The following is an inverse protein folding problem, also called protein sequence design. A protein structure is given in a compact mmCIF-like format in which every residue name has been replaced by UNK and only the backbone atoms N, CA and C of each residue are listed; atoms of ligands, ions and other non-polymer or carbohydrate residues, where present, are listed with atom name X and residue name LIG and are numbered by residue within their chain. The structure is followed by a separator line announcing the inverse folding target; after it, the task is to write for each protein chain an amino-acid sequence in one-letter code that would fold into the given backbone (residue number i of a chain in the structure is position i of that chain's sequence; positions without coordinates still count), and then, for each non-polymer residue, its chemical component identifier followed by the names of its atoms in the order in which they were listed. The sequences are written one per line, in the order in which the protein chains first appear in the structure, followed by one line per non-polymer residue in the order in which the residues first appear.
data_IF_811114993473
#
_entry.id   IF_811114993473
#
_cell.length_a   1.000
_cell.length_b   1.000
_cell.length_c   1.000
_cell.angle_alpha   90.00
_cell.angle_beta   90.00
_cell.angle_gamma   90.00
#
_symmetry.space_group_name_H-M   'P 1'
#
loop_
_entity.id
_entity.type
_entity.pdbx_description
1 polymer ?
#
# COMPACT_ATOMS: atom_id res chain seq x y z
N UNK A 1 -26.06 3.83 9.04
CA UNK A 1 -25.49 4.64 8.32
C UNK A 1 -24.41 4.94 9.08
N UNK A 2 -24.42 5.26 9.76
CA UNK A 2 -23.03 6.31 10.96
C UNK A 2 -22.18 4.83 11.04
N UNK A 3 -22.49 4.13 10.96
CA UNK A 3 -22.07 2.55 11.81
C UNK A 3 -20.73 1.74 10.60
N UNK A 4 -21.19 2.19 9.49
CA UNK A 4 -20.78 1.34 8.45
C UNK A 4 -19.29 2.15 7.75
N UNK A 5 -19.43 3.44 8.30
CA UNK A 5 -18.25 4.34 7.94
C UNK A 5 -16.86 4.09 8.58
N UNK A 6 -17.39 4.05 10.11
CA UNK A 6 -16.40 3.53 10.58
C UNK A 6 -15.57 1.95 10.90
N UNK A 7 -16.37 1.06 10.11
CA UNK A 7 -16.63 -0.21 10.48
C UNK A 7 -14.97 -0.85 10.19
N UNK A 8 -14.60 -1.54 11.33
CA UNK A 8 -13.49 -2.23 11.37
C UNK A 8 -11.54 -0.77 11.60
N UNK A 9 -12.64 0.54 11.42
CA UNK A 9 -11.01 1.48 11.19
C UNK A 9 -10.39 1.56 12.58
N UNK A 10 -10.94 1.07 13.29
CA UNK A 10 -10.48 0.62 14.83
C UNK A 10 -9.15 -0.29 14.94
N UNK A 11 -9.83 -1.59 14.23
CA UNK A 11 -8.52 -2.41 14.09
C UNK A 11 -7.53 -1.93 12.88
N UNK A 12 -7.81 -0.64 12.54
CA UNK A 12 -7.02 -0.46 10.92
C UNK A 12 -6.17 0.52 11.94
N UNK A 13 -6.22 1.50 12.63
CA UNK A 13 -5.96 2.07 13.53
C UNK A 13 -5.03 1.39 14.80
N UNK A 14 -5.17 0.36 15.57
CA UNK A 14 -4.36 -0.25 16.69
C UNK A 14 -3.23 -1.22 15.53
N UNK A 15 -4.02 -1.98 14.45
CA UNK A 15 -2.76 -2.22 14.13
C UNK A 15 -1.62 -1.42 13.09
N UNK A 16 -2.06 0.00 12.58
CA UNK A 16 -0.67 0.86 12.01
C UNK A 16 -0.02 1.47 13.78
N UNK A 17 -0.72 1.76 14.68
CA UNK A 17 0.16 1.82 16.15
C UNK A 17 1.08 0.95 16.17
N UNK A 18 0.80 -0.22 16.30
CA UNK A 18 1.40 -1.52 16.87
C UNK A 18 2.79 -1.84 15.79
N UNK A 19 2.35 -1.81 14.37
CA UNK A 19 3.55 -2.09 13.51
C UNK A 19 4.32 -0.94 13.59
N UNK A 20 3.33 0.41 14.04
CA UNK A 20 4.39 1.73 13.78
C UNK A 20 5.74 1.58 14.84
N UNK A 21 5.11 0.86 16.29
CA UNK A 21 5.72 0.59 17.23
C UNK A 21 7.31 -0.25 17.23
N UNK A 22 6.48 -1.71 16.76
CA UNK A 22 7.47 -2.41 16.54
C UNK A 22 8.41 -1.82 15.35
N UNK A 23 8.09 -1.41 14.66
CA UNK A 23 8.83 -0.69 13.18
C UNK A 23 9.83 0.38 14.01
N UNK A 24 9.58 1.66 14.38
CA UNK A 24 10.19 1.96 15.46
C UNK A 24 11.39 1.55 16.26
N UNK A 25 10.73 0.78 16.98
CA UNK A 25 11.35 -0.08 18.28
C UNK A 25 12.69 -1.23 17.20
N UNK A 26 12.58 -1.73 16.03
CA UNK A 26 13.26 -2.77 15.58
C UNK A 26 14.16 -1.68 14.49
N UNK A 27 13.75 -0.65 14.17
CA UNK A 27 14.79 0.42 13.25
C UNK A 27 15.18 0.91 14.24
N UNK A 28 15.20 1.46 15.97
CA UNK A 28 16.65 2.08 16.55
C UNK A 28 17.62 0.81 16.75
N UNK A 29 17.20 -0.53 16.75
CA UNK A 29 18.08 -1.49 17.03
C UNK A 29 19.00 -1.88 15.97
N UNK A 30 18.31 -1.45 14.65
CA UNK A 30 19.06 -2.12 13.34
C UNK A 30 19.53 -0.44 12.70
N UNK A 31 19.98 0.46 13.01
CA UNK A 31 20.52 1.60 12.74
C UNK A 31 21.60 1.79 13.25
N UNK A 32 22.05 1.18 14.22
CA UNK A 32 23.68 1.90 15.04
C UNK A 32 25.05 2.46 13.81
N UNK A 33 24.76 1.77 13.09
CA UNK A 33 25.80 2.40 12.06
C UNK A 33 24.90 3.42 10.61
N UNK A 34 23.96 3.94 11.21
CA UNK A 34 22.95 4.50 9.73
C UNK A 34 24.01 6.04 9.78
N UNK A 35 23.86 6.69 8.63
CA UNK A 35 24.46 7.98 8.41
C UNK A 35 23.18 8.76 7.79
N UNK A 36 23.74 10.30 8.70
CA UNK A 36 22.33 11.53 8.16
C UNK A 36 22.49 11.29 6.82
N UNK A 37 21.11 11.13 6.10
CA UNK A 37 20.76 11.50 4.76
C UNK A 37 19.91 12.65 4.50
N UNK A 38 20.01 13.68 3.97
CA UNK A 38 19.26 14.57 3.74
C UNK A 38 18.63 15.52 4.75
N UNK A 39 19.63 15.13 5.92
CA UNK A 39 19.32 15.89 7.10
C UNK A 39 18.49 15.63 7.86
N UNK A 40 18.19 14.00 7.66
CA UNK A 40 17.56 13.56 8.59
C UNK A 40 18.07 11.88 8.57
N UNK A 41 18.19 11.35 9.99
CA UNK A 41 18.53 10.15 10.67
C UNK A 41 17.87 9.21 9.98
N UNK A 42 18.01 7.84 10.12
CA UNK A 42 17.23 6.66 9.68
C UNK A 42 16.09 6.33 10.35
N UNK A 43 16.42 6.82 11.85
CA UNK A 43 14.81 6.20 12.16
C UNK A 43 13.52 7.48 11.96
N UNK A 44 14.15 9.03 11.71
CA UNK A 44 13.45 9.96 11.26
C UNK A 44 12.57 9.59 9.84
N UNK A 45 13.68 9.62 9.01
CA UNK A 45 13.36 8.88 7.64
C UNK A 45 11.84 7.58 7.50
N UNK A 46 12.52 6.61 8.72
CA UNK A 46 11.44 5.77 8.74
C UNK A 46 10.23 5.94 9.81
N UNK A 47 10.25 6.72 9.96
CA UNK A 47 8.67 7.45 10.97
C UNK A 47 8.13 8.52 10.27
N UNK A 48 8.77 9.22 9.59
CA UNK A 48 8.20 10.24 8.15
C UNK A 48 7.49 8.75 7.49
N UNK A 49 8.22 8.13 6.72
CA UNK A 49 7.60 7.21 6.08
C UNK A 49 6.59 6.11 6.32
N UNK A 50 6.68 6.10 7.90
CA UNK A 50 5.22 5.23 8.62
C UNK A 50 3.98 6.43 8.68
N UNK A 51 4.61 7.22 8.97
CA UNK A 51 3.30 8.31 9.05
C UNK A 51 2.61 8.80 7.30
N UNK A 52 3.49 8.37 6.26
CA UNK A 52 2.61 8.57 4.69
C UNK A 52 2.04 7.32 4.57
N UNK A 53 2.47 6.54 4.81
CA UNK A 53 1.85 5.11 5.15
C UNK A 53 0.34 5.26 5.90
N UNK A 54 0.15 5.81 6.99
CA UNK A 54 -0.84 5.82 7.54
C UNK A 54 -1.68 7.15 7.19
N UNK A 55 -1.22 8.15 6.44
CA UNK A 55 -1.62 9.04 5.84
C UNK A 55 -2.95 9.06 4.62
N UNK A 56 -1.94 8.21 4.05
CA UNK A 56 -2.33 7.06 2.62
C UNK A 56 -3.47 6.23 2.83
N UNK A 57 -2.81 5.39 3.55
CA UNK A 57 -4.31 4.58 3.52
C UNK A 57 -5.52 5.20 4.30
N UNK A 58 -5.56 5.95 5.33
CA UNK A 58 -6.45 6.11 6.31
C UNK A 58 -7.14 7.40 5.23
N UNK A 59 -6.44 8.10 4.43
CA UNK A 59 -6.85 9.00 3.00
C UNK A 59 -7.80 8.27 2.37
N UNK A 60 -7.52 6.64 1.85
CA UNK A 60 -8.33 5.82 0.99
C UNK A 60 -9.91 5.81 1.71
N UNK A 61 -9.44 5.27 3.00
CA UNK A 61 -10.56 4.33 3.89
C UNK A 61 -11.39 5.39 3.73
N UNK A 62 -11.08 6.43 4.41
CA UNK A 62 -11.69 7.64 4.38
C UNK A 62 -12.76 8.10 3.33
N UNK A 63 -12.20 8.23 2.59
CA UNK A 63 -12.73 8.98 0.80
C UNK A 63 -13.63 7.91 0.21
N UNK A 64 -13.22 6.59 0.14
CA UNK A 64 -14.13 5.18 -0.06
C UNK A 64 -15.24 4.87 0.73
N UNK A 65 -14.88 5.29 2.31
CA UNK A 65 -16.60 4.93 2.83
C UNK A 65 -16.83 6.04 2.74
N UNK A 66 -16.83 7.06 2.75
CA UNK A 66 -17.66 8.62 2.84
C UNK A 66 -18.68 8.43 1.49
N UNK A 67 -17.66 7.73 0.49
CA UNK A 67 -18.58 7.73 -1.25
C UNK A 67 -19.15 6.77 -1.11
N UNK A 68 -18.57 5.75 -0.78
CA UNK A 68 -20.19 4.36 -0.66
C UNK A 68 -20.86 4.28 0.13
N UNK A 69 -21.09 5.41 1.61
CA UNK A 69 -22.13 5.10 2.02
C UNK A 69 -22.92 6.29 2.49
N UNK A 70 -22.39 7.65 1.58
CA UNK A 70 -22.94 8.57 1.68
C UNK A 70 -23.27 9.79 0.41
N UNK A 71 -22.13 9.73 -0.82
CA UNK A 71 -22.00 10.06 -2.03
C UNK A 71 -21.37 10.92 -1.43
N UNK A 72 -20.60 11.58 -0.41
CA UNK A 72 -20.28 12.73 0.10
C UNK A 72 -19.64 14.07 -0.76
N UNK A 73 -18.38 12.82 -1.59
CA UNK A 73 -17.36 14.10 -2.54
C UNK A 73 -18.47 13.76 -3.51
N UNK A 74 -18.95 12.75 -4.09
CA UNK A 74 -19.78 13.44 -5.84
C UNK A 74 -20.75 14.33 -5.62
N UNK A 75 -21.58 14.31 -4.51
CA UNK A 75 -22.82 15.39 -4.03
C UNK A 75 -22.10 16.85 -4.24
N UNK A 76 -21.03 16.72 -3.83
CA UNK A 76 -20.33 18.58 -3.45
C UNK A 76 -19.46 18.48 -5.10
N UNK A 77 -19.16 18.01 -5.96
CA UNK A 77 -18.09 17.96 -6.75
C UNK A 77 -18.33 16.90 -7.86
N UNK A 78 -19.23 16.52 -8.23
CA UNK A 78 -20.06 15.42 -9.06
C UNK A 78 -18.72 14.73 -9.99
N UNK A 79 -18.95 14.93 -10.95
CA UNK A 79 -17.72 13.55 -11.80
C UNK A 79 -16.14 13.76 -10.85
N UNK A 80 -15.74 15.23 -11.43
CA UNK A 80 -14.49 15.79 -10.50
C UNK A 80 -14.79 14.96 -9.29
N UNK A 81 -15.14 14.81 -8.35
CA UNK A 81 -14.65 14.15 -7.00
C UNK A 81 -13.49 13.11 -6.81
N UNK A 82 -13.88 11.68 -8.38
CA UNK A 82 -13.35 10.75 -8.65
C UNK A 82 -11.78 11.34 -9.06
N UNK A 83 -11.81 12.46 -9.60
CA UNK A 83 -10.65 12.92 -10.77
C UNK A 83 -10.04 13.42 -9.16
N UNK A 84 -10.37 14.45 -8.45
CA UNK A 84 -9.51 15.09 -7.00
C UNK A 84 -8.43 13.43 -6.44
N UNK A 85 -10.22 12.75 -6.35
CA UNK A 85 -9.56 11.47 -5.19
C UNK A 85 -8.42 10.69 -6.10
N UNK A 86 -8.44 10.49 -7.37
CA UNK A 86 -7.25 9.65 -7.38
C UNK A 86 -5.81 10.37 -8.05
N UNK A 87 -6.03 11.74 -8.26
CA UNK A 87 -4.88 12.42 -8.17
C UNK A 87 -4.14 12.17 -6.92
N UNK A 88 -4.97 12.74 -5.71
CA UNK A 88 -4.66 12.45 -4.16
C UNK A 88 -3.72 10.95 -4.17
N UNK A 89 -4.53 9.83 -4.31
CA UNK A 89 -3.96 8.60 -4.38
C UNK A 89 -2.85 8.12 -5.34
N UNK A 90 -2.35 8.96 -6.06
CA UNK A 90 -1.38 8.40 -6.98
C UNK A 90 -0.18 9.18 -6.60
N UNK A 91 0.13 10.70 -5.57
CA UNK A 91 0.74 11.29 -5.25
C UNK A 91 0.95 10.33 -3.97
N UNK A 92 0.06 10.23 -3.11
CA UNK A 92 0.12 9.85 -1.77
C UNK A 92 1.12 8.28 -2.15
N UNK A 93 0.40 7.74 -2.88
CA UNK A 93 1.05 5.85 -3.63
C UNK A 93 2.09 6.52 -3.73
N UNK A 94 2.44 7.28 -4.71
CA UNK A 94 3.91 7.16 -4.94
C UNK A 94 4.96 7.61 -4.29
N UNK A 95 4.85 8.62 -3.61
CA UNK A 95 5.45 9.39 -2.27
C UNK A 95 6.34 8.13 -1.13
N UNK A 96 4.84 7.42 -0.87
CA UNK A 96 5.10 6.22 0.01
C UNK A 96 5.74 4.81 -0.43
N UNK A 97 6.33 4.78 -1.83
CA UNK A 97 7.06 4.33 -2.11
C UNK A 97 8.31 4.85 -2.41
N UNK A 98 8.94 5.93 -3.20
CA UNK A 98 10.04 6.81 -2.52
C UNK A 98 10.54 6.77 -1.39
N UNK A 99 9.54 6.92 -0.65
CA UNK A 99 10.23 7.10 0.88
C UNK A 99 11.11 6.04 1.58
N UNK A 100 11.17 4.80 0.84
CA UNK A 100 11.85 3.75 0.81
C UNK A 100 13.37 3.74 0.74
N UNK A 101 13.17 4.74 -0.20
CA UNK A 101 14.95 4.98 -1.14
C UNK A 101 15.66 5.63 0.33
N UNK A 102 15.32 6.51 0.80
CA UNK A 102 16.34 7.43 2.13
C UNK A 102 16.43 6.45 2.99
N UNK A 103 15.58 5.60 3.51
CA UNK A 103 15.55 4.68 4.94
C UNK A 103 16.85 3.84 4.09
N UNK A 104 16.79 2.98 2.98
CA UNK A 104 17.84 2.32 2.43
C UNK A 104 19.10 3.36 2.26
N UNK A 105 19.30 4.62 1.47
CA UNK A 105 20.15 4.63 1.12
C UNK A 105 21.26 5.09 3.00
N UNK A 106 20.33 5.88 3.76
CA UNK A 106 20.95 6.15 4.92
C UNK A 106 21.65 4.72 6.14
N UNK A 107 21.07 3.55 5.35
CA UNK A 107 21.36 2.59 6.52
C UNK A 107 21.92 1.46 5.35
N UNK A 108 22.25 2.22 4.56
CA UNK A 108 23.38 0.70 3.61
C UNK A 108 24.02 -0.05 4.17
N UNK A 109 24.30 -1.53 3.65
CA UNK A 109 25.06 -2.23 3.86
C UNK A 109 25.05 -3.03 5.73
N UNK A 110 23.95 -2.28 6.49
CA UNK A 110 23.66 -2.57 7.76
C UNK A 110 23.40 -4.07 7.40
N UNK A 111 23.35 -4.91 6.57
CA UNK A 111 22.71 -6.27 6.27
C UNK A 111 24.12 -6.85 5.59
N UNK A 112 24.47 -8.12 5.44
CA UNK A 112 25.94 -8.86 4.93
C UNK A 112 24.53 -10.25 4.14
N UNK A 113 24.10 -10.09 3.36
CA UNK A 113 23.57 -10.88 2.19
C UNK A 113 24.58 -11.68 1.21
N UNK A 114 24.44 -12.15 0.96
CA UNK A 114 25.87 -12.95 -0.39
C UNK A 114 24.95 -11.82 -1.33
N UNK A 115 25.73 -11.73 -2.03
CA UNK A 115 25.25 -11.20 -3.47
C UNK A 115 24.55 -11.52 -4.62
N UNK A 116 24.77 -13.14 -4.56
CA UNK A 116 24.19 -13.92 -5.62
C UNK A 116 22.66 -14.67 -4.68
N UNK A 117 22.34 -14.33 -3.69
CA UNK A 117 21.24 -14.54 -2.88
C UNK A 117 20.25 -13.11 -3.23
N UNK A 118 20.97 -11.93 -2.91
CA UNK A 118 20.05 -10.37 -3.13
C UNK A 118 19.57 -10.20 -4.38
N UNK A 119 20.28 -10.41 -5.33
CA UNK A 119 19.96 -10.48 -7.00
C UNK A 119 19.34 -11.57 -7.45
N UNK A 120 19.30 -12.82 -6.79
CA UNK A 120 18.59 -13.53 -7.04
C UNK A 120 16.71 -13.59 -6.65
N UNK A 121 16.51 -13.03 -5.69
CA UNK A 121 15.39 -12.31 -5.02
C UNK A 121 15.11 -11.53 -5.94
N UNK A 122 15.60 -10.34 -6.50
CA UNK A 122 15.16 -9.22 -7.03
C UNK A 122 14.92 -9.46 -8.58
N UNK A 123 15.86 -10.41 -9.08
CA UNK A 123 15.84 -11.32 -10.34
C UNK A 123 14.15 -12.02 -10.39
N UNK A 124 14.05 -12.56 -9.51
CA UNK A 124 12.78 -13.52 -9.51
C UNK A 124 11.57 -12.91 -9.04
N UNK A 125 11.50 -11.89 -8.57
CA UNK A 125 10.43 -11.29 -7.84
C UNK A 125 10.06 -9.99 -8.92
N UNK A 126 11.15 -9.43 -10.25
CA UNK A 126 10.87 -8.29 -10.64
C UNK A 126 9.87 -8.90 -11.97
N UNK A 127 9.93 -9.98 -12.62
CA UNK A 127 8.97 -10.33 -13.58
C UNK A 127 7.65 -10.56 -13.23
N UNK A 128 7.53 -11.19 -11.58
CA UNK A 128 6.39 -11.28 -11.08
C UNK A 128 5.73 -10.08 -10.97
N UNK A 129 6.31 -8.69 -10.38
CA UNK A 129 5.98 -7.74 -9.97
C UNK A 129 5.20 -6.90 -11.89
N UNK A 130 5.75 -6.75 -12.55
CA UNK A 130 5.70 -6.26 -13.98
C UNK A 130 4.59 -6.93 -14.42
N UNK A 131 4.56 -8.18 -14.54
CA UNK A 131 3.05 -9.04 -14.30
C UNK A 131 1.94 -8.69 -13.93
N UNK A 132 1.91 -8.49 -12.68
CA UNK A 132 1.04 -8.01 -11.92
C UNK A 132 0.85 -6.88 -11.66
N UNK A 133 1.50 -5.65 -12.07
CA UNK A 133 1.14 -4.70 -12.01
C UNK A 133 0.75 -4.38 -13.74
N UNK A 134 0.96 -5.13 -14.99
CA UNK A 134 0.67 -5.08 -16.27
C UNK A 134 -0.89 -5.37 -15.90
N UNK A 135 -1.30 -6.56 -15.12
CA UNK A 135 -2.50 -6.60 -15.39
C UNK A 135 -3.26 -5.73 -14.06
N UNK A 136 -2.83 -5.39 -13.15
CA UNK A 136 -3.48 -4.01 -12.63
C UNK A 136 -3.96 -2.67 -13.07
N UNK A 137 -3.16 -2.36 -14.20
CA UNK A 137 -3.17 -1.07 -14.97
C UNK A 137 -3.87 -1.62 -15.82
N UNK A 138 -3.70 -2.52 -16.89
CA UNK A 138 -4.32 -2.80 -18.26
C UNK A 138 -5.68 -3.87 -18.11
N UNK A 139 -5.63 -4.66 -17.34
CA UNK A 139 -6.60 -5.96 -17.32
C UNK A 139 -7.68 -5.25 -16.27
N UNK A 140 -6.95 -5.23 -15.42
CA UNK A 140 -8.11 -4.19 -13.86
C UNK A 140 -8.53 -2.91 -14.40
N UNK A 141 -8.05 -2.49 -14.87
CA UNK A 141 -7.94 -1.16 -15.52
C UNK A 141 -7.76 -0.11 -14.51
N UNK A 142 -6.75 1.00 -14.74
CA UNK A 142 -6.35 2.05 -13.80
C UNK A 142 -7.55 2.43 -12.78
N UNK A 143 -8.73 2.66 -13.92
CA UNK A 143 -9.54 3.16 -12.93
C UNK A 143 -9.63 2.51 -11.66
N UNK A 144 -10.77 1.26 -11.77
CA UNK A 144 -11.05 0.37 -11.66
C UNK A 144 -9.53 0.42 -9.88
N UNK A 145 -8.70 -0.04 -9.93
CA UNK A 145 -7.72 -0.39 -9.59
C UNK A 145 -7.05 0.74 -8.54
N UNK A 146 -7.56 2.62 -8.69
CA UNK A 146 -7.60 3.34 -7.64
C UNK A 146 -9.10 3.59 -7.11
N UNK A 147 -9.87 2.71 -7.13
CA UNK A 147 -11.31 2.53 -6.85
C UNK A 147 -12.45 3.57 -7.06
N UNK A 148 -12.31 3.15 -8.26
CA UNK A 148 -13.77 3.89 -9.15
C UNK A 148 -14.77 2.90 -9.14
N UNK A 149 -15.04 1.67 -8.47
CA UNK A 149 -16.14 1.01 -7.85
C UNK A 149 -16.49 1.56 -6.48
N UNK A 150 -16.08 2.25 -5.91
CA UNK A 150 -16.60 3.08 -4.76
C UNK A 150 -17.39 4.10 -5.01
N UNK A 151 -17.22 4.81 -6.65
CA UNK A 151 -17.58 6.43 -6.81
C UNK A 151 -18.80 6.00 -7.92
N UNK A 152 -18.79 4.79 -8.65
CA UNK A 152 -19.66 4.45 -10.00
C UNK A 152 -19.86 3.09 -9.87
N UNK A 153 -21.89 3.55 -9.13
CA UNK A 153 -22.65 2.41 -9.36
C UNK A 153 -22.58 1.55 -10.18
N UNK A 154 -22.10 1.48 -11.94
CA UNK A 154 -22.19 0.90 -13.04
C UNK A 154 -21.63 -0.56 -12.46
N UNK A 155 -20.54 -0.45 -11.85
CA UNK A 155 -19.17 -1.51 -11.21
C UNK A 155 -19.77 -2.17 -10.34
N UNK A 156 -21.49 -2.75 -9.84
CA UNK A 156 -22.21 -3.33 -8.63
C UNK A 156 -22.35 -4.41 -9.77
N UNK A 157 -22.99 -4.03 -11.03
CA UNK A 157 -23.33 -5.61 -11.84
C UNK A 157 -21.96 -5.94 -12.60
N UNK A 158 -20.83 -4.94 -12.70
CA UNK A 158 -19.68 -5.92 -13.42
C UNK A 158 -19.40 -7.15 -12.63
N UNK A 159 -18.70 -7.93 -13.46
CA UNK A 159 -17.62 -8.97 -13.11
C UNK A 159 -16.40 -8.96 -12.48
N UNK A 160 -16.09 -9.51 -11.55
CA UNK A 160 -14.43 -9.69 -11.14
C UNK A 160 -13.46 -10.02 -12.46
N UNK A 161 -12.24 -9.09 -12.22
CA UNK A 161 -11.72 -9.42 -13.21
C UNK A 161 -11.16 -10.93 -13.44
N UNK A 162 -10.91 -11.33 -14.33
CA UNK A 162 -10.25 -12.94 -14.05
C UNK A 162 -9.76 -13.65 -15.22
N UNK A 163 -9.28 -12.66 -16.42
CA UNK A 163 -7.79 -12.70 -17.04
C UNK A 163 -6.88 -12.32 -16.65
N UNK A 164 -5.95 -12.82 -17.58
CA UNK A 164 -4.17 -13.21 -17.27
C UNK A 164 -3.90 -13.48 -15.96
N UNK A 165 -3.26 -12.72 -15.09
CA UNK A 165 -2.73 -12.91 -13.07
C UNK A 165 -4.26 -12.85 -12.72
N UNK A 166 -5.28 -12.29 -12.83
CA UNK A 166 -6.25 -12.35 -12.03
C UNK A 166 -6.83 -13.99 -12.15
N UNK A 167 -6.53 -15.20 -13.15
CA UNK A 167 -6.97 -15.93 -13.03
C UNK A 167 -6.35 -17.11 -12.50
N UNK A 168 -4.96 -16.70 -11.86
CA UNK A 168 -4.16 -17.03 -11.18
C UNK A 168 -4.48 -16.66 -9.66
N UNK A 169 -4.66 -15.73 -9.28
CA UNK A 169 -4.41 -14.96 -8.18
C UNK A 169 -5.50 -14.24 -8.02
N UNK A 170 -6.93 -13.98 -6.71
CA UNK A 170 -7.14 -13.01 -6.31
C UNK A 170 -7.16 -11.64 -5.94
N UNK A 171 -5.60 -11.45 -5.79
CA UNK A 171 -5.12 -9.92 -4.65
C UNK A 171 -3.51 -9.91 -5.43
N UNK A 172 -3.38 -10.09 -6.78
CA UNK A 172 -2.10 -9.74 -7.01
C UNK A 172 -1.41 -8.31 -6.69
N UNK A 173 -1.87 -7.47 -6.59
CA UNK A 173 -1.67 -6.17 -5.96
C UNK A 173 -0.95 -6.04 -4.95
N UNK A 174 -1.72 -7.02 -4.03
CA UNK A 174 -1.03 -6.71 -2.33
C UNK A 174 -0.32 -8.52 -2.34
N UNK A 175 0.12 -9.30 -2.63
CA UNK A 175 0.45 -10.54 -2.69
C UNK A 175 2.04 -10.03 -3.50
N UNK A 176 2.07 -9.68 -4.90
CA UNK A 176 3.23 -9.75 -5.98
C UNK A 176 3.67 -8.13 -6.15
N UNK A 177 2.66 -7.32 -6.74
CA UNK A 177 3.28 -5.74 -6.89
C UNK A 177 3.91 -5.44 -5.64
N UNK A 178 3.51 -5.01 -4.32
CA UNK A 178 3.89 -4.41 -3.40
C UNK A 178 5.34 -5.64 -2.70
N UNK A 179 5.82 -6.75 -3.02
CA UNK A 179 7.39 -7.01 -3.27
C UNK A 179 8.46 -6.04 -3.72
N UNK A 180 8.12 -5.22 -4.72
CA UNK A 180 8.63 -3.85 -5.07
C UNK A 180 9.28 -3.17 -3.57
N UNK A 181 8.21 -3.45 -2.59
CA UNK A 181 8.71 -2.46 -1.79
C UNK A 181 10.36 -2.52 -0.97
N UNK A 182 10.52 -4.07 -1.35
CA UNK A 182 11.97 -4.87 -0.88
C UNK A 182 12.68 -4.10 -2.10
N UNK A 183 13.01 -3.91 -2.90
CA UNK A 183 14.04 -3.69 -3.83
C UNK A 183 15.07 -2.64 -3.16
N UNK A 184 14.65 -1.47 -2.56
CA UNK A 184 15.09 -0.93 -2.11
C UNK A 184 16.38 -1.58 -0.90
N UNK A 185 15.29 -1.73 -0.05
CA UNK A 185 16.51 -3.07 1.10
C UNK A 185 17.24 -4.05 0.66
N UNK A 186 16.97 -5.33 -0.76
CA UNK A 186 17.78 -5.49 -0.86
C UNK A 186 19.53 -4.72 -1.51
N UNK A 187 18.55 -4.08 -2.34
CA UNK A 187 19.80 -3.35 -3.31
C UNK A 187 20.81 -2.62 -2.38
N UNK A 188 20.28 -1.79 -1.45
CA UNK A 188 21.23 -1.32 -0.52
C UNK A 188 21.99 -2.16 0.74
N UNK A 189 21.06 -2.80 0.66
CA UNK A 189 21.71 -4.36 1.86
C UNK A 189 21.05 -3.50 3.34
N UNK A 190 19.88 -3.32 3.25
CA UNK A 190 19.26 -2.62 4.16
C UNK A 190 18.67 -3.30 5.27
N UNK A 191 18.78 -3.47 6.53
CA UNK A 191 18.11 -4.17 7.03
C UNK A 191 17.07 -3.04 7.50
N UNK A 192 17.06 -2.01 7.95
CA UNK A 192 16.21 -1.08 8.31
C UNK A 192 14.91 -0.83 7.24
N UNK A 193 15.60 -0.75 6.17
CA UNK A 193 14.60 -0.70 4.72
C UNK A 193 13.57 -2.14 4.59
N UNK A 194 14.07 -3.44 4.70
CA UNK A 194 13.46 -4.32 4.37
C UNK A 194 12.41 -4.14 5.57
N UNK A 195 12.93 -3.96 6.71
CA UNK A 195 11.74 -3.76 7.78
C UNK A 195 10.93 -2.92 7.72
N UNK A 196 10.71 -2.09 6.90
CA UNK A 196 10.56 -0.91 6.38
C UNK A 196 8.93 -1.06 5.42
N UNK A 197 9.60 -1.94 4.59
CA UNK A 197 8.94 -2.58 3.43
C UNK A 197 7.99 -3.73 3.90
N UNK A 198 8.68 -4.55 5.15
CA UNK A 198 7.53 -5.53 5.59
C UNK A 198 6.56 -4.96 6.30
N UNK A 199 6.85 -3.76 7.08
CA UNK A 199 5.87 -2.94 7.88
C UNK A 199 4.72 -2.18 6.83
N UNK A 200 5.27 -1.83 6.14
CA UNK A 200 4.00 -1.31 5.14
C UNK A 200 3.58 -2.26 4.00
N UNK A 201 3.92 -3.12 3.88
CA UNK A 201 3.05 -4.57 3.31
C UNK A 201 2.38 -5.23 3.96
N UNK A 202 2.81 -5.59 5.21
CA UNK A 202 1.60 -6.14 6.14
C UNK A 202 0.77 -4.96 6.29
N UNK A 203 0.59 -3.73 6.76
CA UNK A 203 -0.29 -2.18 6.51
C UNK A 203 -1.12 -2.34 5.74
N UNK A 204 -0.78 -2.94 4.33
CA UNK A 204 -1.31 -3.06 3.42
C UNK A 204 -2.80 -4.06 3.43
N UNK A 205 -2.12 -5.14 3.79
CA UNK A 205 -2.86 -6.08 4.39
C UNK A 205 -4.40 -6.02 5.78
N UNK A 206 -3.69 -4.96 6.46
CA UNK A 206 -4.38 -4.74 7.56
C UNK A 206 -5.34 -3.69 6.36
N UNK A 207 -5.10 -2.82 5.58
CA UNK A 207 -6.10 -2.10 4.71
C UNK A 207 -6.75 -2.65 4.26
N UNK A 208 -6.57 -3.98 3.46
CA UNK A 208 -7.57 -4.91 3.22
C UNK A 208 -8.65 -5.60 3.57
N UNK A 209 -8.05 -6.29 4.70
CA UNK A 209 -9.06 -6.88 5.62
C UNK A 209 -10.28 -5.70 6.53
N UNK A 210 -9.60 -4.58 6.42
CA UNK A 210 -10.40 -3.66 7.74
C UNK A 210 -11.21 -2.74 6.84
N UNK A 211 -11.04 -2.66 5.35
CA UNK A 211 -11.81 -1.55 4.34
C UNK A 211 -12.27 -1.70 3.33
N UNK A 212 -11.06 -2.21 2.51
CA UNK A 212 -11.50 -3.35 0.96
C UNK A 212 -12.29 -4.15 1.18
N UNK A 213 -12.30 -5.30 1.66
CA UNK A 213 -13.04 -6.84 1.90
C UNK A 213 -14.47 -6.50 2.38
N UNK A 214 -14.76 -5.89 2.99
CA UNK A 214 -15.84 -5.41 3.38
C UNK A 214 -17.17 -4.53 2.49
N UNK A 215 -15.87 -3.56 1.93
CA UNK A 215 -16.58 -2.77 0.48
C UNK A 215 -16.97 -3.37 -0.44
N UNK A 216 -16.39 -4.31 -0.87
CA UNK A 216 -16.29 -4.78 -1.73
C UNK A 216 -17.39 -6.38 -1.44
N UNK A 217 -17.80 -6.56 -0.24
CA UNK A 217 -19.01 -7.36 0.02
C UNK A 217 -20.05 -6.42 -0.05
N UNK A 218 -20.13 -5.37 -0.09
CA UNK A 218 -21.36 -4.59 0.04
C UNK A 218 -21.70 -3.87 -1.36
N UNK A 219 -20.22 -3.46 -2.29
CA UNK A 219 -20.46 -3.11 -3.81
C UNK A 219 -21.16 -4.42 -4.56
N UNK A 220 -20.27 -5.49 -4.36
CA UNK A 220 -20.63 -6.81 -5.35
C UNK A 220 -21.53 -7.83 -4.77
N UNK A 221 -21.81 -7.09 -3.34
CA UNK A 221 -23.06 -8.45 -2.73
C UNK A 221 -22.29 -9.86 -2.91
N UNK A 222 -21.37 -9.97 -2.82
CA UNK A 222 -20.78 -11.50 -2.76
C UNK A 222 -20.97 -11.93 -1.44
N UNK A 223 -21.69 -12.99 -1.68
CA UNK A 223 -21.91 -13.75 0.22
C UNK A 223 -20.68 -14.60 0.15
N UNK A 224 -20.36 -14.43 1.53
CA UNK A 224 -18.86 -15.18 2.29
C UNK A 224 -18.62 -16.40 0.92
#
# INVERSE_FOLDING_TARGET
MRGKILERQGYQLGAYLILGGLLLYGGRRLSNDAHIFAGFSALQWMAVSWLLAGVFQFWIAFFWRLELYGKHISRRLGPAGFIVFRIGFVILGAARFLMLVPVALSTRNTMDLPDYLRFFLIIVSTPGIVWAAYGALFQFGFKRATGADHFDPAYRTATLESSGIFKHMRNPMYAIVLLVLYHPGLLWQSAPGLLLAAAHHAFVWVHYFCTEKPDLTEIYKTRR
#
